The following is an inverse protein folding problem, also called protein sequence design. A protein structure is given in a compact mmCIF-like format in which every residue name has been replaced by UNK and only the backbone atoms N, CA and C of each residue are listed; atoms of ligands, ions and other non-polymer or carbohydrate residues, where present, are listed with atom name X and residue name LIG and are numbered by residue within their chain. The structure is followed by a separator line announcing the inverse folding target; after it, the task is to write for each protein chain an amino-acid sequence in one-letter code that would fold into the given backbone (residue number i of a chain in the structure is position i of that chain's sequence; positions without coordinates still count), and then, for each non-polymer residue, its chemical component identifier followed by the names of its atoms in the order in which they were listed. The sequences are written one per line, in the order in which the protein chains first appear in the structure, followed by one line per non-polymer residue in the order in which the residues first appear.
data_IF_850495752520
#
_entry.id   IF_850495752520
#
_cell.length_a   1.000
_cell.length_b   1.000
_cell.length_c   1.000
_cell.angle_alpha   90.00
_cell.angle_beta   90.00
_cell.angle_gamma   90.00
#
_symmetry.space_group_name_H-M   'P 1'
#
loop_
_entity.id
_entity.type
_entity.pdbx_description
1 polymer ?
#
# COMPACT_ATOMS: atom_id res chain seq x y z
N UNK A 1 26.84 9.55 20.05
CA UNK A 1 25.50 9.61 20.67
C UNK A 1 24.55 8.18 20.84
N UNK A 2 24.90 7.56 22.23
CA UNK A 2 24.13 6.86 22.99
C UNK A 2 23.30 5.19 22.24
N UNK A 3 24.42 4.62 22.48
CA UNK A 3 23.84 3.42 23.10
C UNK A 3 23.37 3.12 23.77
N UNK A 4 21.71 3.14 24.04
CA UNK A 4 21.18 2.74 25.33
C UNK A 4 21.23 1.65 25.12
N UNK A 5 21.79 1.18 26.22
CA UNK A 5 22.33 -0.42 26.56
C UNK A 5 21.20 -0.48 27.29
N UNK A 6 19.91 -1.20 26.23
CA UNK A 6 19.14 -1.78 27.30
C UNK A 6 19.39 -3.55 27.91
N UNK A 7 19.45 -3.25 29.32
CA UNK A 7 19.48 -4.31 30.21
C UNK A 7 18.42 -5.49 29.62
N UNK A 8 19.76 -6.47 29.77
CA UNK A 8 18.48 -8.05 28.86
C UNK A 8 17.41 -8.26 29.21
N UNK A 9 16.42 -7.78 28.76
CA UNK A 9 15.15 -7.50 28.73
C UNK A 9 13.88 -9.22 28.52
N UNK A 10 13.82 -9.83 29.12
CA UNK A 10 13.20 -11.26 29.20
C UNK A 10 12.40 -11.00 27.82
N UNK A 11 11.55 -12.34 27.11
CA UNK A 11 11.13 -12.91 25.52
C UNK A 11 9.57 -11.69 25.51
N UNK A 12 9.28 -11.65 27.16
CA UNK A 12 8.10 -10.74 26.91
C UNK A 12 7.92 -9.06 26.82
N UNK A 13 9.47 -8.39 26.43
CA UNK A 13 9.71 -6.83 26.21
C UNK A 13 9.69 -6.56 24.83
N UNK A 14 10.03 -7.80 24.16
CA UNK A 14 10.36 -7.85 22.49
C UNK A 14 8.95 -7.20 21.69
N UNK A 15 7.99 -7.78 22.61
CA UNK A 15 6.98 -7.56 21.45
C UNK A 15 6.71 -6.10 21.70
N UNK A 16 6.62 -5.79 23.04
CA UNK A 16 6.85 -3.79 23.89
C UNK A 16 7.04 -3.12 22.75
N UNK A 17 8.61 -4.10 22.72
CA UNK A 17 9.42 -2.69 21.45
C UNK A 17 9.84 -2.57 20.49
N UNK A 18 8.98 -3.79 19.87
CA UNK A 18 8.55 -3.96 18.39
C UNK A 18 6.97 -2.95 18.33
N UNK A 19 6.09 -2.73 19.46
CA UNK A 19 4.68 -1.94 19.09
C UNK A 19 5.76 -0.37 19.13
N UNK A 20 6.39 -0.31 20.32
CA UNK A 20 7.25 0.95 20.22
C UNK A 20 7.28 1.32 18.92
N UNK A 21 8.67 0.24 18.38
CA UNK A 21 9.40 0.76 17.29
C UNK A 21 8.05 1.30 15.79
N UNK A 22 7.08 0.44 15.90
CA UNK A 22 5.98 0.48 14.99
C UNK A 22 5.10 1.84 15.44
N UNK A 23 5.20 2.34 16.70
CA UNK A 23 4.48 3.54 16.74
C UNK A 23 5.45 4.68 16.28
N UNK A 24 6.15 4.45 16.39
CA UNK A 24 7.54 5.51 15.96
C UNK A 24 7.41 5.64 14.50
N UNK A 25 7.28 4.43 13.63
CA UNK A 25 6.85 4.42 12.19
C UNK A 25 5.67 5.25 11.81
N UNK A 26 5.18 5.15 12.82
CA UNK A 26 3.31 5.94 12.74
C UNK A 26 3.31 7.29 12.81
N UNK A 27 4.84 7.63 13.64
CA UNK A 27 4.46 8.96 13.85
C UNK A 27 3.97 10.55 13.09
N UNK A 28 4.00 10.14 11.59
CA UNK A 28 3.37 11.07 10.54
C UNK A 28 1.66 10.49 10.74
N UNK A 29 1.76 9.68 10.48
CA UNK A 29 -0.15 8.89 10.94
C UNK A 29 -0.64 9.39 11.76
N UNK A 30 0.09 9.47 12.83
CA UNK A 30 -0.47 8.68 14.32
C UNK A 30 -1.09 11.18 14.31
N UNK A 31 0.36 11.68 13.92
CA UNK A 31 0.12 12.96 13.71
C UNK A 31 -1.10 13.18 12.80
N UNK A 32 -1.00 13.35 11.40
CA UNK A 32 -2.07 13.57 10.52
C UNK A 32 -3.36 13.00 11.46
N UNK A 33 -4.03 11.51 11.82
CA UNK A 33 -5.32 11.50 12.26
C UNK A 33 -5.89 12.20 13.85
N UNK A 34 -4.75 12.58 14.34
CA UNK A 34 -4.51 13.40 15.80
C UNK A 34 -5.03 14.88 15.45
N UNK A 35 -4.09 15.95 14.39
CA UNK A 35 -4.75 16.32 13.71
C UNK A 35 -6.55 16.82 12.99
N UNK A 36 -6.71 15.38 12.21
CA UNK A 36 -8.10 15.26 12.15
C UNK A 36 -8.91 15.36 13.06
N UNK A 37 -8.72 14.18 13.97
CA UNK A 37 -9.51 14.51 15.00
C UNK A 37 -9.38 15.88 15.90
N UNK A 38 -8.43 16.28 15.78
CA UNK A 38 -8.24 17.76 16.66
C UNK A 38 -9.21 19.08 16.21
N UNK A 39 -9.24 18.51 14.89
CA UNK A 39 -9.88 19.75 14.05
C UNK A 39 -11.33 19.66 14.21
N UNK A 40 -11.97 18.50 15.01
CA UNK A 40 -13.39 18.53 14.74
C UNK A 40 -14.08 19.06 16.65
N UNK A 41 -12.82 19.68 17.14
CA UNK A 41 -12.99 20.16 18.65
C UNK A 41 -12.77 21.82 18.39
N UNK A 42 -12.44 22.18 16.66
CA UNK A 42 -12.28 24.06 16.65
C UNK A 42 -13.58 24.10 16.36
N UNK A 43 -13.58 25.48 17.02
CA UNK A 43 -14.98 26.65 16.78
C UNK A 43 -14.95 27.08 15.31
N UNK A 44 -16.03 27.16 14.47
CA UNK A 44 -16.39 27.67 13.58
C UNK A 44 -15.44 29.06 13.10
N UNK A 45 -13.74 28.38 12.20
CA UNK A 45 -13.31 29.28 11.22
C UNK A 45 -13.89 30.20 9.82
N UNK A 46 -13.01 31.09 9.76
CA UNK A 46 -12.84 31.83 8.20
C UNK A 46 -11.94 30.82 7.40
N UNK A 47 -11.64 29.72 7.59
CA UNK A 47 -10.98 28.90 6.36
C UNK A 47 -12.17 27.59 7.09
N UNK A 48 -11.79 27.02 5.70
CA UNK A 48 -12.50 25.35 5.53
C UNK A 48 -12.02 24.39 6.50
N UNK A 49 -12.58 23.50 7.02
CA UNK A 49 -11.98 22.43 7.88
C UNK A 49 -10.82 21.26 6.71
N UNK A 50 -11.41 21.26 6.12
CA UNK A 50 -10.10 20.82 4.60
C UNK A 50 -9.08 21.42 4.07
N UNK A 51 -8.97 23.21 4.18
CA UNK A 51 -7.84 23.59 3.85
C UNK A 51 -6.80 23.75 4.68
N UNK A 52 -7.39 23.64 6.19
CA UNK A 52 -6.87 23.72 7.59
C UNK A 52 -6.14 22.22 7.55
N UNK A 53 -6.37 21.27 7.15
CA UNK A 53 -6.27 19.97 7.46
C UNK A 53 -4.86 20.23 6.16
N UNK A 54 -5.05 20.13 5.02
CA UNK A 54 -4.33 20.46 4.13
C UNK A 54 -2.93 21.49 4.57
N UNK A 55 -3.14 22.38 4.80
CA UNK A 55 -1.94 23.19 5.51
C UNK A 55 -1.42 22.74 6.73
N UNK A 56 -1.87 22.28 7.51
CA UNK A 56 -1.53 21.07 8.65
C UNK A 56 -0.40 20.25 7.81
N UNK A 57 -1.26 19.31 7.14
CA UNK A 57 -0.45 18.04 6.78
C UNK A 57 1.41 18.75 6.01
N UNK A 58 1.07 20.17 5.57
CA UNK A 58 2.15 20.40 4.40
C UNK A 58 3.10 20.92 5.82
N UNK A 59 2.87 21.34 6.92
CA UNK A 59 3.87 21.48 7.85
C UNK A 59 4.16 20.69 8.41
N UNK A 60 3.05 19.55 8.44
CA UNK A 60 3.91 18.30 9.39
C UNK A 60 4.86 17.52 8.31
N UNK A 61 4.67 17.84 6.93
CA UNK A 61 5.78 17.37 5.90
C UNK A 61 7.01 18.13 6.20
N UNK A 62 6.91 19.22 5.95
CA UNK A 62 8.10 20.15 6.55
C UNK A 62 8.64 20.21 8.04
N UNK A 63 7.70 20.38 9.15
CA UNK A 63 8.65 19.74 10.32
C UNK A 63 8.70 18.47 10.38
N UNK A 64 8.44 17.07 9.52
CA UNK A 64 9.26 15.92 9.48
C UNK A 64 10.53 16.16 8.72
N UNK A 65 10.80 16.89 7.37
CA UNK A 65 11.87 16.87 6.75
C UNK A 65 13.12 17.84 8.05
N UNK A 66 12.90 18.71 8.62
CA UNK A 66 12.99 19.76 9.48
C UNK A 66 14.07 19.36 10.51
N UNK A 67 13.01 18.29 11.49
CA UNK A 67 13.01 17.30 12.57
C UNK A 67 14.31 15.88 12.53
N UNK A 68 15.02 16.27 10.91
CA UNK A 68 15.04 15.12 10.35
C UNK A 68 14.76 13.41 11.03
N UNK A 69 13.21 13.80 10.17
CA UNK A 69 12.34 12.47 10.75
C UNK A 69 12.45 11.70 9.04
N UNK A 70 12.45 12.79 8.24
CA UNK A 70 12.33 12.30 6.40
C UNK A 70 13.99 12.75 5.55
N UNK A 71 14.20 11.87 4.75
CA UNK A 71 15.56 12.50 3.96
C UNK A 71 14.61 13.12 2.96
N UNK A 72 15.52 13.74 1.81
CA UNK A 72 15.00 14.24 0.99
C UNK A 72 14.41 13.62 0.21
N UNK A 73 14.63 11.98 -0.34
CA UNK A 73 14.40 11.35 -1.14
C UNK A 73 13.51 10.70 -0.28
N UNK A 74 13.00 10.43 0.60
CA UNK A 74 11.56 10.13 1.40
C UNK A 74 10.57 11.17 1.34
N UNK A 75 10.97 12.39 1.58
CA UNK A 75 9.98 12.94 1.03
C UNK A 75 9.73 13.17 0.13
N UNK A 76 10.11 12.93 -1.60
CA UNK A 76 9.88 12.74 -2.91
C UNK A 76 8.89 11.59 -2.51
N UNK A 77 9.32 10.37 -1.60
CA UNK A 77 8.20 9.73 -1.87
C UNK A 77 7.00 9.47 -1.56
N UNK A 78 6.95 10.41 -0.45
CA UNK A 78 5.84 10.96 0.59
C UNK A 78 5.31 11.76 -0.35
N UNK A 79 5.54 13.00 -1.40
CA UNK A 79 4.82 13.71 -2.40
C UNK A 79 4.40 12.72 -3.83
N UNK A 80 5.33 11.77 -4.15
CA UNK A 80 4.79 10.85 -5.12
C UNK A 80 3.24 10.16 -3.90
N UNK A 81 3.70 9.59 -3.07
CA UNK A 81 2.51 8.61 -2.45
C UNK A 81 0.79 9.89 -2.26
N UNK A 82 1.68 11.28 -2.26
CA UNK A 82 0.51 12.33 -2.04
C UNK A 82 -0.56 12.11 -3.32
N UNK A 83 0.29 12.39 -4.58
CA UNK A 83 -0.14 12.42 -5.84
C UNK A 83 -0.99 11.29 -6.25
N UNK A 84 -0.26 9.85 -6.00
CA UNK A 84 -1.42 8.50 -6.04
C UNK A 84 -2.25 8.45 -6.06
N UNK A 85 -2.10 8.95 -4.50
CA UNK A 85 -3.56 9.05 -3.38
C UNK A 85 -4.53 9.93 -4.07
N UNK A 86 -3.86 11.20 -4.37
CA UNK A 86 -5.26 12.15 -5.14
C UNK A 86 -5.64 11.44 -6.49
N UNK A 87 -4.97 11.36 -7.41
CA UNK A 87 -5.42 10.33 -8.60
C UNK A 87 -6.53 9.39 -8.15
N UNK A 88 -6.14 8.42 -7.01
CA UNK A 88 -6.66 7.31 -6.64
C UNK A 88 -8.67 7.92 -6.22
N UNK A 89 -7.93 9.22 -5.36
CA UNK A 89 -9.55 9.93 -4.94
C UNK A 89 -10.52 10.55 -5.51
N UNK A 90 -9.69 11.16 -7.15
CA UNK A 90 -10.86 12.17 -7.90
C UNK A 90 -11.43 10.61 -8.65
N UNK A 91 -11.08 9.70 -9.37
CA UNK A 91 -11.50 8.48 -9.76
C UNK A 91 -13.05 7.72 -8.53
N UNK A 92 -12.33 7.72 -7.33
CA UNK A 92 -13.18 7.43 -5.97
C UNK A 92 -14.32 8.01 -6.09
N UNK A 93 -14.23 9.49 -6.16
CA UNK A 93 -15.20 10.25 -5.57
C UNK A 93 -16.09 10.76 -7.04
N UNK A 94 -15.51 10.22 -8.76
CA UNK A 94 -16.72 10.50 -9.20
C UNK A 94 -17.50 9.44 -9.68
N UNK A 95 -16.84 8.42 -9.09
CA UNK A 95 -17.54 6.94 -9.41
C UNK A 95 -18.49 6.38 -7.60
N UNK A 96 -18.61 8.10 -6.79
CA UNK A 96 -19.68 7.55 -5.89
C UNK A 96 -18.96 6.69 -4.82
N UNK A 97 -17.95 5.96 -4.71
CA UNK A 97 -17.07 5.14 -4.17
C UNK A 97 -17.18 5.97 -2.52
N UNK A 98 -17.13 7.01 -2.49
CA UNK A 98 -17.13 7.72 -1.08
C UNK A 98 -16.97 9.57 -1.37
N UNK A 99 -17.43 10.32 -0.56
CA UNK A 99 -17.52 11.48 -0.51
C UNK A 99 -16.63 12.50 0.35
N UNK A 100 -16.18 13.77 0.10
CA UNK A 100 -15.98 14.48 0.59
C UNK A 100 -17.13 16.19 1.24
N UNK A 101 -17.98 15.69 2.44
CA UNK A 101 -18.78 16.06 1.99
C UNK A 101 -19.15 17.97 2.88
N UNK A 102 -17.62 18.31 3.11
CA UNK A 102 -17.57 19.84 3.88
C UNK A 102 -16.58 20.42 3.10
N UNK A 103 -16.85 21.87 3.07
CA UNK A 103 -16.36 22.46 2.03
C UNK A 103 -14.91 22.64 1.58
N UNK A 104 -14.14 22.96 0.89
CA UNK A 104 -12.78 23.47 0.71
C UNK A 104 -12.47 24.13 -0.54
N UNK A 105 -11.13 25.43 -0.48
CA UNK A 105 -11.32 25.77 -1.80
C UNK A 105 -9.83 25.43 -2.58
N UNK A 106 -9.58 23.95 -1.84
CA UNK A 106 -8.12 23.63 -2.59
C UNK A 106 -9.84 22.14 -2.51
N UNK A 107 -10.24 22.39 -3.28
CA UNK A 107 -11.10 20.85 -3.91
C UNK A 107 -11.53 21.07 -5.35
N UNK A 108 -10.33 19.98 -6.10
CA UNK A 108 -10.72 19.49 -7.67
C UNK A 108 -11.73 18.32 -7.81
N UNK A 109 -12.67 19.02 -8.37
CA UNK A 109 -13.84 17.50 -8.75
C UNK A 109 -14.22 16.84 -7.76
N UNK A 110 -14.23 17.36 -6.63
CA UNK A 110 -15.13 16.95 -4.89
C UNK A 110 -13.98 16.70 -4.21
N UNK A 111 -12.33 16.28 -4.68
CA UNK A 111 -11.57 16.00 -3.82
C UNK A 111 -10.75 17.11 -3.17
N UNK A 112 -10.57 17.28 -1.89
CA UNK A 112 -10.00 18.41 -1.38
C UNK A 112 -8.06 17.54 -1.71
N UNK A 113 -7.43 18.82 -1.60
CA UNK A 113 -5.90 17.93 -1.63
C UNK A 113 -5.59 17.69 -0.13
N UNK A 114 -6.01 17.60 0.78
CA UNK A 114 -5.53 17.34 1.84
C UNK A 114 -6.00 15.55 1.79
N UNK A 115 -6.60 15.18 1.05
CA UNK A 115 -6.78 13.54 1.02
C UNK A 115 -5.74 12.73 0.42
N UNK A 116 -5.10 13.37 -0.29
CA UNK A 116 -3.67 12.94 -0.82
C UNK A 116 -2.54 12.76 0.74
N UNK A 117 -2.92 13.73 1.42
CA UNK A 117 -1.99 13.36 3.00
C UNK A 117 -1.79 12.37 3.73
N UNK A 118 -3.38 11.40 3.29
CA UNK A 118 -3.96 10.52 4.23
C UNK A 118 -2.95 8.89 3.33
N UNK A 119 -2.49 9.21 1.91
CA UNK A 119 -1.78 8.65 1.08
C UNK A 119 -0.49 8.60 1.72
N UNK A 120 0.02 9.73 1.66
CA UNK A 120 1.07 10.06 2.30
C UNK A 120 1.84 10.00 3.56
N UNK A 121 0.67 9.68 4.04
CA UNK A 121 0.77 9.04 5.68
C UNK A 121 1.69 7.52 5.46
N UNK A 122 0.96 6.71 4.42
CA UNK A 122 1.80 5.42 4.65
C UNK A 122 2.58 5.66 4.00
N UNK A 123 2.90 6.11 3.13
CA UNK A 123 4.28 6.40 2.00
C UNK A 123 5.36 6.57 3.57
N UNK A 124 5.24 7.49 4.43
CA UNK A 124 6.08 7.34 5.36
C UNK A 124 6.13 6.55 5.91
N UNK A 125 5.22 6.35 6.86
CA UNK A 125 5.44 4.77 7.62
C UNK A 125 6.42 3.84 6.48
N UNK A 126 5.52 3.61 5.46
CA UNK A 126 6.97 2.41 4.84
C UNK A 126 8.33 2.78 5.18
N UNK A 127 8.67 3.96 4.36
CA UNK A 127 10.09 4.76 4.29
C UNK A 127 10.45 4.53 5.71
N UNK A 128 9.91 5.46 6.73
CA UNK A 128 10.36 4.59 8.27
C UNK A 128 10.76 3.20 8.42
N UNK A 129 9.48 2.84 8.67
CA UNK A 129 9.90 1.02 8.77
C UNK A 129 10.85 0.66 8.48
N UNK A 130 11.69 0.89 7.05
CA UNK A 130 12.79 0.40 6.55
C UNK A 130 14.32 1.04 7.51
N UNK A 131 14.17 2.06 8.12
CA UNK A 131 15.38 2.72 8.71
C UNK A 131 15.04 1.82 9.95
N UNK A 132 14.23 2.61 10.34
CA UNK A 132 13.81 2.31 12.07
C UNK A 132 14.09 0.91 12.71
N UNK A 133 13.95 -0.01 11.65
CA UNK A 133 13.41 -1.64 11.81
C UNK A 133 14.35 -2.78 10.89
N UNK A 134 15.20 -1.18 10.42
CA UNK A 134 16.43 -2.08 9.52
C UNK A 134 16.42 -3.28 8.55
N UNK A 135 14.92 -2.49 8.11
CA UNK A 135 14.73 -4.08 7.11
C UNK A 135 15.12 -4.54 5.63
N UNK A 136 15.51 -5.46 5.67
CA UNK A 136 16.08 -6.32 4.49
C UNK A 136 15.24 -7.48 4.22
N UNK A 137 15.49 -7.82 2.91
CA UNK A 137 14.70 -8.57 1.73
C UNK A 137 14.99 -10.02 1.37
N UNK A 138 14.76 -11.07 1.65
CA UNK A 138 15.18 -11.85 0.61
C UNK A 138 14.41 -13.04 -0.34
N UNK A 139 14.74 -13.01 -1.20
CA UNK A 139 14.15 -13.76 -2.56
C UNK A 139 12.72 -12.54 -3.26
N UNK A 140 13.04 -11.23 -2.88
CA UNK A 140 12.28 -10.29 -3.47
C UNK A 140 12.47 -10.54 -5.13
N UNK A 141 10.95 -10.42 -5.36
CA UNK A 141 10.89 -10.36 -7.23
C UNK A 141 10.56 -9.28 -7.28
N UNK A 142 11.51 -7.98 -7.50
CA UNK A 142 11.30 -6.55 -7.76
C UNK A 142 10.37 -6.08 -9.04
N UNK A 143 10.69 -7.06 -10.30
CA UNK A 143 10.13 -6.40 -11.57
C UNK A 143 8.59 -7.37 -11.48
N UNK A 144 8.96 -8.19 -10.90
CA UNK A 144 7.28 -9.28 -10.74
C UNK A 144 6.52 -8.39 -9.69
N UNK A 145 6.82 -7.90 -8.53
CA UNK A 145 6.13 -7.67 -7.66
C UNK A 145 5.73 -6.47 -7.85
N UNK A 146 6.54 -5.25 -8.34
CA UNK A 146 6.24 -3.68 -9.28
C UNK A 146 5.06 -3.90 -10.49
N UNK A 147 4.81 -4.87 -11.52
CA UNK A 147 4.08 -5.21 -12.45
C UNK A 147 2.78 -5.37 -11.73
N UNK A 148 2.78 -6.53 -11.04
CA UNK A 148 1.59 -6.66 -9.84
C UNK A 148 0.85 -5.65 -9.06
N UNK A 149 1.57 -4.92 -8.22
CA UNK A 149 0.84 -4.32 -7.52
C UNK A 149 0.42 -2.69 -8.47
N UNK A 150 1.48 -2.47 -9.85
CA UNK A 150 0.81 -1.56 -10.30
C UNK A 150 -0.44 -1.82 -10.91
N UNK A 151 -0.77 -3.47 -11.48
CA UNK A 151 -2.20 -4.16 -12.12
C UNK A 151 -3.04 -4.08 -11.26
N UNK A 152 -2.83 -4.02 -9.59
CA UNK A 152 -3.84 -4.12 -8.61
C UNK A 152 -4.07 -2.88 -8.53
N UNK A 153 -3.30 -1.47 -9.06
CA UNK A 153 -3.68 -0.48 -8.40
C UNK A 153 -4.43 0.22 -10.16
N UNK A 154 -4.26 -0.32 -11.21
CA UNK A 154 -5.23 0.23 -12.28
C UNK A 154 -6.44 -0.57 -12.26
N UNK A 155 -6.53 -1.88 -11.45
CA UNK A 155 -7.74 -2.38 -11.20
C UNK A 155 -8.46 -1.49 -10.45
N UNK A 156 -7.74 -1.56 -9.31
CA UNK A 156 -8.47 -0.68 -8.04
C UNK A 156 -9.09 0.35 -8.24
N UNK A 157 -8.47 1.49 -9.33
CA UNK A 157 -9.04 2.43 -10.15
C UNK A 157 -10.27 2.17 -10.71
N UNK A 158 -10.07 1.20 -11.88
CA UNK A 158 -11.08 1.07 -12.96
C UNK A 158 -12.02 -0.06 -12.99
N UNK A 159 -12.16 -0.62 -11.37
CA UNK A 159 -13.09 -1.52 -10.92
C UNK A 159 -14.61 -1.38 -11.42
N UNK A 160 -14.56 0.37 -11.45
CA UNK A 160 -16.45 0.56 -11.85
C UNK A 160 -16.41 0.12 -13.45
N UNK A 161 -15.61 0.30 -13.92
CA UNK A 161 -16.04 -0.07 -15.46
C UNK A 161 -15.42 -1.68 -15.80
N UNK A 162 -14.45 -2.17 -15.55
CA UNK A 162 -13.46 -3.30 -15.63
C UNK A 162 -14.21 -4.29 -14.38
N UNK A 163 -14.15 -5.69 -14.59
CA UNK A 163 -14.49 -6.88 -13.82
C UNK A 163 -13.71 -6.41 -12.42
N UNK A 164 -13.50 -7.14 -11.24
CA UNK A 164 -12.69 -6.60 -9.89
C UNK A 164 -12.03 -7.97 -10.14
N UNK A 165 -10.25 -8.03 -10.43
CA UNK A 165 -9.62 -8.46 -10.64
C UNK A 165 -9.12 -9.01 -8.92
N UNK A 166 -9.33 -8.51 -7.87
CA UNK A 166 -8.52 -8.53 -7.21
C UNK A 166 -8.17 -10.05 -6.22
N UNK A 167 -9.16 -10.54 -6.62
CA UNK A 167 -8.93 -12.20 -6.00
C UNK A 167 -8.29 -12.98 -6.52
N UNK A 168 -7.67 -13.02 -8.62
CA UNK A 168 -6.64 -13.63 -9.12
C UNK A 168 -5.65 -12.63 -9.57
N UNK A 169 -5.50 -11.30 -9.33
CA UNK A 169 -3.98 -10.82 -8.98
C UNK A 169 -3.64 -10.60 -7.65
N UNK A 170 -4.44 -10.87 -6.33
CA UNK A 170 -4.09 -11.25 -5.06
C UNK A 170 -3.60 -12.15 -4.72
N UNK A 171 -3.94 -13.33 -5.81
CA UNK A 171 -3.39 -15.07 -5.72
C UNK A 171 -2.28 -15.07 -6.33
N UNK A 172 -1.84 -14.28 -7.25
CA UNK A 172 -0.73 -14.25 -8.32
C UNK A 172 0.78 -13.73 -7.68
N UNK A 173 -0.02 -12.80 -6.47
CA UNK A 173 0.73 -11.78 -5.80
C UNK A 173 1.28 -12.36 -4.82
N UNK A 174 0.42 -13.20 -3.78
CA UNK A 174 1.01 -13.92 -3.11
C UNK A 174 1.91 -15.29 -3.57
N UNK A 175 1.35 -16.01 -4.39
CA UNK A 175 2.63 -16.93 -5.39
C UNK A 175 3.86 -16.51 -5.78
N UNK A 176 3.94 -15.02 -6.27
CA UNK A 176 5.01 -14.02 -6.66
C UNK A 176 5.87 -13.65 -5.42
N UNK A 177 4.78 -13.69 -4.22
CA UNK A 177 5.71 -13.45 -2.88
C UNK A 177 6.06 -14.47 -1.86
N UNK A 178 5.70 -15.66 -1.96
CA UNK A 178 5.87 -16.85 -1.66
C UNK A 178 7.48 -17.07 -2.08
N UNK A 179 7.73 -17.63 -0.53
CA UNK A 179 8.97 -18.03 -0.17
C UNK A 179 9.59 -16.43 0.55
N UNK A 180 9.21 -15.41 -0.13
CA UNK A 180 9.70 -13.95 -0.12
C UNK A 180 9.92 -13.45 1.60
N UNK A 181 11.31 -13.20 1.94
CA UNK A 181 11.13 -12.94 3.90
C UNK A 181 11.29 -11.51 3.97
N UNK A 182 10.65 -10.92 4.81
CA UNK A 182 11.31 -9.51 5.31
C UNK A 182 12.05 -9.72 6.85
N UNK A 183 12.76 -9.14 6.83
CA UNK A 183 14.00 -9.51 7.99
C UNK A 183 14.27 -8.14 8.80
N UNK A 184 14.13 -7.79 9.87
CA UNK A 184 13.43 -6.83 10.88
C UNK A 184 14.56 -6.86 12.19
N UNK A 185 14.99 -5.76 12.25
CA UNK A 185 15.85 -5.82 13.58
C UNK A 185 14.84 -5.07 14.73
N UNK A 186 14.40 -5.72 16.18
CA UNK A 186 14.00 -5.29 17.55
C UNK A 186 14.66 -5.52 18.42
N UNK A 187 15.19 -4.68 18.84
CA UNK A 187 15.66 -4.55 20.58
C UNK A 187 17.90 -4.89 20.35
N UNK A 188 17.86 -5.01 19.06
CA UNK A 188 19.23 -5.82 18.95
C UNK A 188 18.98 -7.21 18.34
N UNK A 189 18.03 -7.66 18.29
CA UNK A 189 17.17 -9.10 17.24
C UNK A 189 17.39 -8.86 16.10
N UNK A 190 17.66 -9.89 15.27
CA UNK A 190 16.71 -9.98 13.85
C UNK A 190 15.85 -11.27 13.90
N UNK A 191 14.42 -10.17 13.41
CA UNK A 191 13.46 -11.22 13.42
C UNK A 191 13.23 -11.77 11.75
N UNK A 192 12.16 -12.13 11.74
CA UNK A 192 11.63 -12.30 9.86
C UNK A 192 9.96 -12.97 10.05
N UNK A 193 9.42 -12.55 8.88
CA UNK A 193 8.27 -12.86 8.41
C UNK A 193 7.96 -12.69 7.28
N UNK A 194 7.20 -14.20 6.75
CA UNK A 194 6.80 -13.73 5.34
C UNK A 194 6.23 -12.08 4.62
N UNK A 195 6.60 -11.82 3.26
CA UNK A 195 6.32 -10.33 2.86
C UNK A 195 4.60 -10.33 2.80
N UNK A 196 4.02 -11.40 2.17
CA UNK A 196 2.80 -11.78 2.29
C UNK A 196 1.80 -11.24 3.44
N UNK A 197 2.53 -12.16 4.78
CA UNK A 197 2.34 -11.74 6.12
C UNK A 197 1.80 -10.29 6.60
N UNK A 198 3.58 -9.72 6.03
CA UNK A 198 3.54 -7.62 6.50
C UNK A 198 2.35 -7.43 5.81
N UNK A 199 2.18 -7.47 4.67
CA UNK A 199 0.54 -6.96 3.99
C UNK A 199 -0.24 -6.59 4.70
N UNK A 200 -0.58 -8.41 4.73
CA UNK A 200 -2.05 -8.42 5.61
C UNK A 200 -2.55 -7.68 6.83
N UNK A 201 -0.82 -7.54 7.58
CA UNK A 201 -0.98 -6.92 8.90
C UNK A 201 -0.68 -5.94 8.62
N UNK A 202 -0.16 -4.92 7.86
CA UNK A 202 -0.39 -3.44 7.84
C UNK A 202 -1.59 -3.16 7.54
N UNK A 203 -2.35 -3.63 6.12
CA UNK A 203 -3.90 -3.68 5.55
C UNK A 203 -4.44 -3.87 6.84
N UNK A 204 -4.29 -4.38 7.98
CA UNK A 204 -5.27 -4.34 8.81
C UNK A 204 -5.16 -3.63 9.52
N UNK A 205 -4.20 -2.83 10.36
CA UNK A 205 -4.01 -1.55 11.06
C UNK A 205 -4.37 -0.53 10.26
N UNK A 206 -4.29 -0.38 8.38
CA UNK A 206 -5.15 0.94 7.55
C UNK A 206 -6.43 0.52 7.37
N UNK A 207 -6.87 -0.85 7.73
CA UNK A 207 -8.31 -0.56 7.18
C UNK A 207 -9.16 0.07 9.01
N UNK A 208 -8.08 -0.18 10.63
CA UNK A 208 -8.55 0.31 11.68
C UNK A 208 -8.47 1.71 11.51
N UNK A 209 -7.28 2.52 10.73
CA UNK A 209 -6.71 3.62 10.96
C UNK A 209 -8.34 4.34 9.71
N UNK A 210 -8.23 3.73 8.51
CA UNK A 210 -9.80 4.14 7.73
C UNK A 210 -11.26 4.02 8.68
N UNK A 211 -11.84 3.15 9.56
CA UNK A 211 -12.15 3.37 10.33
C UNK A 211 -12.45 4.92 11.67
N UNK A 212 -11.04 4.91 11.64
CA UNK A 212 -10.47 5.74 12.55
C UNK A 212 -10.89 7.58 12.15
N UNK A 213 -10.25 7.38 10.42
CA UNK A 213 -10.64 8.51 9.47
C UNK A 213 -12.01 9.13 9.63
N UNK A 214 -13.09 7.95 9.05
CA UNK A 214 -14.31 8.15 8.46
C UNK A 214 -15.14 8.80 9.78
N UNK A 215 -15.04 7.76 11.20
CA UNK A 215 -14.93 8.52 12.85
C UNK A 215 -15.12 9.70 12.40
N UNK A 216 -14.08 10.61 12.15
CA UNK A 216 -13.63 11.80 12.54
C UNK A 216 -13.84 12.52 11.25
N UNK A 217 -15.10 12.11 10.32
CA UNK A 217 -15.14 12.67 9.11
C UNK A 217 -14.45 13.22 7.94
N UNK A 218 -13.47 12.36 8.60
CA UNK A 218 -12.21 13.14 6.93
C UNK A 218 -12.74 12.29 5.48
N UNK A 219 -13.30 11.39 4.94
CA UNK A 219 -14.77 11.31 3.77
C UNK A 219 -15.75 10.59 4.60
N UNK A 220 -17.04 10.31 3.51
CA UNK A 220 -17.82 9.14 3.97
C UNK A 220 -18.29 8.64 3.25
N UNK A 221 -18.64 7.02 3.50
CA UNK A 221 -19.23 6.17 2.50
C UNK A 221 -20.84 6.14 2.43
N UNK A 222 -21.33 6.67 1.29
CA UNK A 222 -22.71 6.50 0.75
C UNK A 222 -23.91 5.95 2.02
N UNK A 223 -23.29 4.90 2.60
CA UNK A 223 -23.82 4.51 3.82
C UNK A 223 -23.75 4.99 5.38
N UNK A 224 -22.69 6.07 5.35
CA UNK A 224 -22.49 6.84 6.27
C UNK A 224 -22.79 8.20 6.04
N UNK A 225 -23.53 8.54 5.36
CA UNK A 225 -24.43 9.60 5.39
C UNK A 225 -25.14 10.56 6.49
N UNK A 226 -25.72 8.94 7.04
CA UNK A 226 -26.80 9.45 7.99
C UNK A 226 -26.48 8.80 9.31
N UNK A 227 -25.04 8.35 9.86
CA UNK A 227 -24.64 8.05 10.89
C UNK A 227 -23.26 7.65 10.69
N UNK A 228 -22.56 6.84 11.58
CA UNK A 228 -21.21 6.50 11.52
C UNK A 228 -21.62 4.84 10.94
N UNK A 229 -21.01 4.35 10.68
CA UNK A 229 -21.18 2.59 10.69
C UNK A 229 -19.53 2.41 10.16
N UNK A 230 -19.05 1.05 10.91
CA UNK A 230 -17.66 0.55 10.45
C UNK A 230 -17.45 -0.09 9.53
N UNK A 231 -16.24 0.42 8.97
CA UNK A 231 -15.80 -0.08 7.32
C UNK A 231 -15.67 -1.48 7.07
N UNK A 232 -16.57 -1.82 6.27
CA UNK A 232 -16.38 -3.28 5.73
C UNK A 232 -15.20 -3.93 5.92
N UNK A 233 -15.28 -5.12 6.73
CA UNK A 233 -13.97 -6.01 7.01
C UNK A 233 -13.17 -6.32 5.18
N UNK A 234 -14.32 -6.55 4.99
CA UNK A 234 -13.63 -6.88 2.78
C UNK A 234 -12.75 -5.43 2.64
N UNK A 235 -12.91 -4.76 3.12
CA UNK A 235 -11.56 -3.43 3.10
C UNK A 235 -10.33 -3.85 3.37
N UNK A 236 -10.20 -4.78 4.24
CA UNK A 236 -8.83 -4.88 4.55
C UNK A 236 -8.26 -5.80 3.91
N UNK A 237 -8.53 -6.88 2.88
CA UNK A 237 -7.90 -7.45 1.89
C UNK A 237 -7.27 -6.45 1.12
N UNK A 238 -8.58 -5.16 0.59
CA UNK A 238 -8.11 -4.81 -0.22
C UNK A 238 -6.80 -3.32 0.28
N UNK A 239 -7.04 -3.38 1.64
CA UNK A 239 -5.62 -2.65 1.87
C UNK A 239 -4.43 -3.50 1.66
N UNK A 240 -5.07 -4.54 2.30
CA UNK A 240 -3.41 -5.68 1.89
C UNK A 240 -2.73 -5.52 0.48
N UNK A 241 -3.34 -5.76 -0.30
CA UNK A 241 -3.14 -5.60 -1.71
C UNK A 241 -2.27 -4.07 -2.37
N UNK A 242 -3.14 -3.29 -1.98
CA UNK A 242 -3.31 -1.62 -2.38
C UNK A 242 -1.23 -1.59 -0.97
N UNK A 243 -1.50 -1.53 -0.73
CA UNK A 243 -0.03 -1.42 0.63
C UNK A 243 1.47 -2.13 -0.65
N UNK A 244 0.91 -3.00 -1.59
CA UNK A 244 2.34 -3.99 -2.32
C UNK A 244 2.92 -2.03 -3.00
N UNK A 245 2.04 -1.42 -3.44
CA UNK A 245 2.03 -0.18 -4.68
C UNK A 245 2.88 0.41 -3.69
N UNK A 246 2.38 0.75 -2.41
CA UNK A 246 3.22 1.65 -1.48
C UNK A 246 4.70 1.76 -1.27
N UNK A 247 4.52 0.13 -0.92
CA UNK A 247 5.88 -0.69 -1.20
C UNK A 247 7.12 -0.76 -1.99
N UNK A 248 6.31 -1.27 -3.42
CA UNK A 248 7.19 -0.84 -4.62
C UNK A 248 7.60 0.57 -4.71
N UNK A 249 6.56 1.45 -4.04
CA UNK A 249 7.12 2.91 -4.72
C UNK A 249 8.60 3.26 -3.92
N UNK A 250 8.43 3.10 -2.92
CA UNK A 250 9.31 3.84 -1.19
C UNK A 250 10.75 2.26 -1.61
N UNK A 251 10.24 1.17 -2.32
CA UNK A 251 11.46 0.08 -2.61
C UNK A 251 11.99 0.90 -3.90
N UNK A 252 11.87 1.40 -4.90
CA UNK A 252 12.57 1.84 -5.52
C UNK A 252 12.94 3.04 -5.76
N UNK A 253 12.81 3.70 -4.98
CA UNK A 253 12.99 5.18 -4.32
C UNK A 253 14.62 5.01 -3.43
N UNK A 254 14.81 3.21 -3.07
CA UNK A 254 16.00 3.49 -1.91
C UNK A 254 17.56 3.11 -3.25
N UNK A 255 18.14 3.26 -2.75
CA UNK A 255 19.39 2.79 -3.20
C UNK A 255 19.59 1.24 -3.23
N UNK A 256 20.47 0.92 -3.88
CA UNK A 256 20.65 -0.42 -4.34
C UNK A 256 21.99 -0.42 -3.14
N UNK A 257 21.43 -2.01 -2.22
CA UNK A 257 22.44 -2.29 -0.62
C UNK A 257 23.31 -2.93 -2.15
N UNK A 258 24.90 -3.43 -1.39
CA UNK A 258 25.94 -4.32 -1.89
C UNK A 258 24.77 -5.11 -1.81
N UNK A 259 25.02 -5.96 -2.72
CA UNK A 259 24.06 -7.78 -2.46
C UNK A 259 22.82 -7.45 -3.09
N UNK A 260 21.88 -6.29 -3.55
CA UNK A 260 20.69 -6.86 -4.20
C UNK A 260 21.20 -7.19 -6.10
N UNK A 261 20.21 -8.37 -6.31
CA UNK A 261 20.75 -8.64 -7.49
C UNK A 261 20.72 -7.61 -8.98
N UNK A 262 20.16 -6.41 -8.13
CA UNK A 262 19.75 -5.45 -9.32
C UNK A 262 21.76 -4.57 -9.32
N UNK A 263 22.30 -4.83 -8.19
CA UNK A 263 23.28 -4.34 -8.43
C UNK A 263 24.63 -5.18 -8.94
N UNK A 264 24.52 -6.23 -10.24
CA UNK A 264 24.96 -6.78 -11.19
C UNK A 264 24.78 -6.04 -12.43
N UNK A 265 25.63 -4.67 -12.46
CA UNK A 265 25.86 -4.25 -14.09
C UNK A 265 26.72 -5.65 -14.65
N UNK A 266 26.08 -6.21 -15.68
CA UNK A 266 27.16 -7.14 -16.65
C UNK A 266 27.94 -6.60 -16.94
N UNK A 267 29.32 -6.78 -16.09
CA UNK A 267 30.22 -6.82 -16.51
C UNK A 267 30.57 -7.41 -18.38
N UNK A 268 30.65 -6.60 -19.14
CA UNK A 268 30.97 -6.94 -20.59
C UNK A 268 32.50 -7.94 -20.05
N UNK A 269 32.80 -8.70 -20.76
CA UNK A 269 34.03 -9.20 -20.71
C UNK A 269 34.54 -8.15 -21.55
N UNK A 270 35.60 -7.10 -20.79
CA UNK A 270 36.41 -5.93 -21.42
C UNK A 270 37.30 -7.13 -22.64
N UNK A 271 37.25 -7.32 -23.53
CA UNK A 271 38.29 -7.93 -24.78
C UNK A 271 39.54 -7.41 -24.34
N UNK A 272 40.20 -9.11 -23.38
CA UNK A 272 41.76 -8.64 -23.63
C UNK A 272 42.46 -8.15 -24.50
N UNK A 273 42.74 -7.30 -24.78
CA UNK A 273 43.80 -6.75 -25.34
C UNK A 273 44.84 -7.35 -25.63
N UNK A 274 45.27 -8.69 -26.75
CA UNK A 274 46.19 -9.27 -26.30
C UNK A 274 47.66 -8.54 -26.27
N UNK A 275 48.45 -8.42 -25.51
CA UNK A 275 49.96 -8.08 -25.55
C UNK A 275 50.73 -8.68 -26.57
N UNK A 276 50.76 -8.23 -27.40
CA UNK A 276 52.09 -8.86 -28.88
C UNK A 276 53.05 -9.16 -27.91
N UNK A 277 53.64 -10.31 -27.30
CA UNK A 277 54.90 -11.24 -27.14
C UNK A 277 55.61 -11.14 -28.54
N UNK A 278 56.82 -11.35 -28.87
CA UNK A 278 57.51 -12.02 -30.33
C UNK A 278 57.17 -13.19 -30.37
N UNK A 279 57.17 -13.84 -31.69
CA UNK A 279 57.30 -14.54 -32.45
C UNK A 279 58.60 -15.83 -32.02
N UNK A 280 58.48 -17.10 -31.46
CA UNK A 280 59.29 -17.90 -31.92
C UNK A 280 58.54 -18.55 -31.79
N UNK A 281 58.44 -19.93 -32.86
CA UNK A 281 59.02 -21.26 -33.22
C UNK A 281 57.93 -22.41 -32.10
N UNK A 282 57.74 -23.41 -32.94
CA UNK A 282 57.92 -24.97 -33.23
C UNK A 282 57.20 -25.71 -32.83
N UNK A 283 56.28 -26.45 -33.22
CA UNK A 283 55.94 -27.96 -33.06
C UNK A 283 54.67 -28.38 -32.58
N UNK A 284 53.58 -29.29 -33.11
CA UNK A 284 53.68 -30.62 -33.39
C UNK A 284 52.33 -30.61 -32.19
N UNK A 285 51.14 -30.91 -32.50
CA UNK A 285 50.16 -32.19 -32.27
C UNK A 285 50.10 -32.84 -31.75
N UNK A 286 48.67 -32.80 -30.80
CA UNK A 286 47.77 -34.13 -30.57
C UNK A 286 46.57 -33.98 -30.33
N UNK A 287 45.74 -35.16 -31.44
CA UNK A 287 44.36 -35.18 -31.02
C UNK A 287 43.82 -35.67 -29.53
N UNK A 288 42.55 -35.35 -28.71
CA UNK A 288 41.56 -36.36 -28.45
C UNK A 288 40.68 -36.40 -28.52
N UNK A 289 39.76 -37.00 -29.37
CA UNK A 289 38.21 -36.61 -29.06
C UNK A 289 37.77 -37.65 -28.23
N UNK A 290 36.45 -36.62 -27.54
CA UNK A 290 35.75 -38.49 -26.87
C UNK A 290 34.49 -37.53 -26.87
N UNK A 291 33.05 -38.50 -26.89
CA UNK A 291 31.81 -38.55 -27.48
C UNK A 291 30.97 -37.79 -26.55
N UNK A 292 29.73 -37.43 -26.45
CA UNK A 292 28.23 -37.40 -26.46
C UNK A 292 27.85 -38.13 -25.42
N UNK A 293 27.01 -37.72 -24.25
CA UNK A 293 25.69 -38.41 -23.59
C UNK A 293 24.28 -37.08 -23.60
N UNK A 294 23.50 -38.39 -23.88
CA UNK A 294 21.77 -37.58 -24.12
C UNK A 294 21.32 -38.30 -22.47
N UNK A 295 20.30 -37.35 -22.25
CA UNK A 295 19.66 -37.50 -20.69
C UNK A 295 18.03 -36.44 -20.59
N UNK A 296 16.98 -37.14 -21.47
CA UNK A 296 15.66 -37.15 -20.72
C UNK A 296 15.18 -36.65 -19.63
N UNK A 297 13.84 -36.20 -19.78
CA UNK A 297 13.29 -36.00 -18.19
C UNK A 297 12.47 -35.36 -18.81
N UNK A 298 11.36 -35.75 -19.28
CA UNK A 298 9.62 -35.42 -19.11
C UNK A 298 9.32 -35.72 -17.73
N UNK A 299 8.59 -34.74 -16.68
CA UNK A 299 7.82 -34.82 -15.37
C UNK A 299 6.39 -34.36 -15.92
N UNK A 300 5.38 -34.56 -15.87
CA UNK A 300 4.10 -34.28 -15.45
C UNK A 300 3.75 -33.77 -14.77
N UNK A 301 3.20 -33.09 -13.77
CA UNK A 301 2.53 -32.97 -12.58
C UNK A 301 0.69 -32.57 -12.94
N UNK A 302 -0.50 -33.10 -12.52
CA UNK A 302 -1.35 -33.21 -12.38
C UNK A 302 -1.71 -31.79 -10.59
N UNK A 303 -2.75 -31.06 -10.64
CA UNK A 303 -3.90 -31.20 -10.97
C UNK A 303 -4.78 -31.40 -9.76
N UNK A 304 -4.88 -30.42 -9.17
CA UNK A 304 -5.73 -29.93 -7.95
C UNK A 304 -6.79 -29.05 -8.43
N UNK A 305 -7.72 -28.65 -9.02
CA UNK A 305 -8.59 -28.04 -8.96
C UNK A 305 -9.60 -27.97 -7.53
N UNK A 306 -9.47 -26.83 -6.87
CA UNK A 306 -10.34 -26.75 -5.72
C UNK A 306 -11.60 -25.55 -6.69
N UNK A 307 -12.90 -25.87 -6.46
CA UNK A 307 -13.90 -25.56 -6.64
C UNK A 307 -14.54 -24.39 -5.51
N UNK A 308 -14.34 -23.12 -5.59
CA UNK A 308 -15.55 -22.39 -4.31
C UNK A 308 -16.69 -22.14 -5.83
N UNK A 309 -17.57 -21.86 -5.27
CA UNK A 309 -18.87 -21.43 -5.73
C UNK A 309 -18.75 -20.35 -5.62
N UNK A 310 -19.49 -19.28 -6.74
CA UNK A 310 -19.65 -17.85 -7.73
C UNK A 310 -20.92 -17.30 -6.66
N UNK A 311 -20.96 -16.40 -5.57
CA UNK A 311 -21.62 -15.82 -5.02
C UNK A 311 -22.36 -14.74 -6.50
N UNK A 312 -23.66 -14.99 -6.67
CA UNK A 312 -23.98 -13.90 -7.84
C UNK A 312 -24.21 -12.55 -7.06
N UNK A 313 -23.89 -11.59 -6.91
CA UNK A 313 -24.45 -9.89 -6.70
C UNK A 313 -24.98 -9.13 -7.57
N UNK A 314 -26.45 -9.49 -7.93
CA UNK A 314 -27.66 -8.55 -9.65
C UNK A 314 -28.20 -8.12 -8.42
N UNK A 315 -28.70 -8.30 -7.62
CA UNK A 315 -29.45 -7.60 -7.25
C UNK A 315 -30.07 -6.25 -6.54
N UNK A 316 -29.16 -5.26 -6.70
CA UNK A 316 -29.57 -4.13 -6.34
C UNK A 316 -29.62 -2.51 -7.06
N UNK A 317 -29.70 -3.10 -8.28
CA UNK A 317 -29.90 -1.89 -9.55
C UNK A 317 -31.51 -1.48 -9.79
N UNK A 318 -32.48 -1.72 -8.90
CA UNK A 318 -34.09 -1.50 -9.39
C UNK A 318 -34.58 -0.23 -8.06
N UNK A 319 -34.62 1.16 -8.28
CA UNK A 319 -34.47 1.78 -7.34
C UNK A 319 -34.22 3.45 -6.76
N UNK A 320 -34.40 3.66 -7.88
CA UNK A 320 -34.07 5.17 -8.26
C UNK A 320 -33.96 5.81 -9.55
N UNK A 321 -35.52 5.53 -10.11
CA UNK A 321 -36.56 6.79 -10.50
C UNK A 321 -37.62 6.55 -9.86
N UNK A 322 -37.75 8.41 -9.44
CA UNK A 322 -39.27 8.70 -8.68
C UNK A 322 -39.18 10.11 -8.16
N UNK A 323 -39.23 11.27 -9.14
CA UNK A 323 -39.52 12.28 -9.32
C UNK A 323 -39.57 12.85 -7.22
N UNK A 324 -38.72 14.28 -7.53
CA UNK A 324 -39.64 15.29 -6.36
C UNK A 324 -41.36 15.78 -5.83
N UNK A 325 -41.76 15.84 -4.81
CA UNK A 325 -42.40 16.32 -4.47
C UNK A 325 -42.73 16.63 -2.79
N UNK A 326 -42.47 17.93 -2.29
CA UNK A 326 -42.53 17.62 -0.50
C UNK A 326 -44.28 17.44 -0.46
N UNK A 327 -44.58 17.08 0.87
CA UNK A 327 -45.99 17.90 1.13
C UNK A 327 -46.02 18.24 2.10
N UNK A 328 -46.47 19.01 2.59
CA UNK A 328 -47.45 19.81 4.01
C UNK A 328 -48.93 18.98 3.90
N UNK A 329 -48.96 19.13 5.26
CA UNK A 329 -50.20 18.93 5.85
C UNK A 329 -51.43 18.41 5.09
N UNK A 330 -52.05 17.43 5.89
CA UNK A 330 -53.10 17.39 6.35
C UNK A 330 -54.14 15.93 5.58
N UNK A 331 -54.99 15.42 6.08
CA UNK A 331 -55.96 14.39 5.91
C UNK A 331 -55.87 12.86 6.27
N UNK A 332 -56.80 12.43 7.20
CA UNK A 332 -56.99 11.43 7.81
C UNK A 332 -57.44 10.29 6.38
N UNK A 333 -57.27 9.23 6.73
CA UNK A 333 -58.08 8.23 6.73
C UNK A 333 -57.37 6.27 6.39
N UNK A 334 -57.39 5.59 7.38
CA UNK A 334 -57.77 4.18 6.67
C UNK A 334 -57.38 3.58 5.39
N UNK A 335 -56.56 2.43 5.00
CA UNK A 335 -56.84 1.42 4.07
C UNK A 335 -55.33 0.18 4.42
N UNK A 336 -55.73 -0.88 4.95
CA UNK A 336 -55.16 -1.78 5.28
C UNK A 336 -54.68 -2.62 3.85
N UNK A 337 -53.56 -3.42 3.85
CA UNK A 337 -53.53 -4.21 2.94
C UNK A 337 -52.95 -4.44 1.50
N UNK A 338 -52.03 -4.32 0.69
CA UNK A 338 -51.85 -5.14 -0.29
C UNK A 338 -50.33 -5.04 -0.40
N UNK A 339 -49.10 -6.72 0.60
CA UNK A 339 -48.89 -7.90 0.57
C UNK A 339 -48.71 -7.81 -1.48
N UNK A 340 -47.40 -7.59 -1.75
CA UNK A 340 -46.84 -8.53 -3.00
C UNK A 340 -46.06 -7.40 -3.69
N UNK A 341 -45.10 -6.65 -3.69
CA UNK A 341 -43.87 -6.96 -4.65
C UNK A 341 -42.94 -6.13 -3.55
#
# INVERSE_FOLDING_TARGET
MDRIGYPGGTLLWQPARFAWVQARCCAFSCALLGGLALSVLLPPLPVARYDLLLVYGMLLTGAGFALGWETPREVAVVAVCHVLGLVFELVKVRTGSWSYPEPALTKVAGVPLYGGFMYAAVGSYVCRSWRLLDLALTGYRAHVTAVLSGALYLNFLTRHWLPDLRWPLGAVLLAATAGVRVHFTVGGRRHRMPLALSFVLIGFFLWLAENIATYFGAWRYPYQLHGWEPVSASKWISWALLISVTFVVCRACRPARPGDPAAVTPRFPVPEVPSRGPESGTRTRTQTRVRTGTGTGQGVFAGWVVRIPAIKEQEWFEGGRGQGRCPGRGGRLFGLLSSLW
#
